data_IF_708511370947
#
_entry.id   IF_708511370947
#
_cell.length_a   1.000
_cell.length_b   1.000
_cell.length_c   1.000
_cell.angle_alpha   90.00
_cell.angle_beta   90.00
_cell.angle_gamma   90.00
#
_symmetry.space_group_name_H-M   'P 1'
#
loop_
_entity.id
_entity.type
_entity.pdbx_description
1 polymer ?
#
# COMPACT_ATOMS: atom_id res chain seq x y z
N UNK A 1 -6.53 11.85 19.15
CA UNK A 1 -5.06 12.81 18.53
C UNK A 1 -4.20 12.52 19.26
N UNK A 2 -3.36 12.00 18.69
CA UNK A 2 -1.70 11.56 19.56
C UNK A 2 -1.07 12.59 19.82
N UNK A 3 -0.71 12.40 21.22
CA UNK A 3 0.54 13.64 21.33
C UNK A 3 1.96 13.21 21.63
N UNK A 4 2.64 14.35 21.39
CA UNK A 4 4.48 14.41 21.21
C UNK A 4 4.72 14.82 23.15
N UNK A 5 5.63 14.42 23.36
CA UNK A 5 6.41 14.61 24.26
C UNK A 5 8.06 14.79 24.03
N UNK A 6 8.75 15.74 24.76
CA UNK A 6 9.95 15.63 24.32
C UNK A 6 10.72 15.55 25.78
N UNK A 7 12.09 14.69 25.61
CA UNK A 7 12.57 14.19 26.97
C UNK A 7 13.54 15.16 27.41
N UNK A 8 13.51 16.42 26.83
CA UNK A 8 14.45 17.94 26.99
C UNK A 8 14.30 18.77 26.02
N UNK A 9 14.44 20.11 26.44
CA UNK A 9 14.45 21.22 25.17
C UNK A 9 13.69 22.09 25.54
N UNK A 10 13.67 23.55 24.61
CA UNK A 10 12.71 25.02 24.79
C UNK A 10 11.54 23.98 24.12
N UNK A 11 10.15 25.03 24.71
CA UNK A 11 8.64 24.82 24.23
C UNK A 11 8.90 24.84 22.77
N UNK A 12 8.29 23.67 21.98
CA UNK A 12 8.47 23.84 20.47
C UNK A 12 6.89 23.44 20.01
N UNK A 13 6.95 24.11 18.64
CA UNK A 13 5.39 24.44 18.27
C UNK A 13 4.86 22.67 18.04
N UNK A 14 3.52 22.27 18.06
CA UNK A 14 3.21 20.85 18.48
C UNK A 14 3.60 20.42 19.49
N UNK A 15 4.23 20.19 20.09
CA UNK A 15 5.18 19.79 21.32
C UNK A 15 3.90 19.75 22.44
N UNK A 16 3.23 18.64 23.18
CA UNK A 16 2.40 19.07 24.25
C UNK A 16 2.96 19.24 25.32
N UNK A 17 3.93 17.96 26.26
CA UNK A 17 4.56 18.37 27.02
C UNK A 17 6.01 18.20 27.36
N UNK A 18 6.65 18.51 28.37
CA UNK A 18 8.29 18.41 28.50
C UNK A 18 8.61 17.82 29.76
N UNK A 19 9.39 16.75 29.50
CA UNK A 19 9.87 16.11 30.77
C UNK A 19 10.98 16.70 31.46
N UNK A 20 10.36 17.13 32.64
CA UNK A 20 11.38 18.31 33.47
C UNK A 20 10.19 19.76 33.65
N UNK A 21 9.49 19.68 32.74
CA UNK A 21 8.16 21.08 33.26
C UNK A 21 7.46 20.30 33.52
N UNK A 22 6.17 20.15 33.16
CA UNK A 22 5.19 19.37 32.61
C UNK A 22 4.67 17.76 33.17
N UNK A 23 5.49 17.19 32.40
CA UNK A 23 5.79 16.04 32.39
C UNK A 23 7.25 15.68 33.59
N UNK A 24 6.86 14.34 34.58
CA UNK A 24 7.61 14.12 35.58
C UNK A 24 7.40 12.23 35.85
N UNK A 25 8.70 11.96 36.13
CA UNK A 25 8.86 10.70 36.12
C UNK A 25 9.83 10.73 37.34
N UNK A 26 9.17 9.92 38.57
CA UNK A 26 9.90 9.55 39.58
C UNK A 26 9.59 8.21 40.02
N UNK A 27 11.11 7.43 39.96
CA UNK A 27 10.86 5.57 39.69
C UNK A 27 9.65 5.39 38.58
N UNK A 28 8.90 4.87 38.94
CA UNK A 28 7.75 4.43 37.79
C UNK A 28 6.83 5.21 38.10
N UNK A 29 6.19 5.89 38.60
CA UNK A 29 5.02 7.04 38.70
C UNK A 29 5.13 8.01 37.77
N UNK A 30 3.94 8.00 36.61
CA UNK A 30 4.38 9.46 35.66
C UNK A 30 3.15 10.03 36.20
N UNK A 31 4.01 11.33 36.60
CA UNK A 31 3.01 12.42 36.90
C UNK A 31 2.92 13.65 35.34
N UNK A 32 2.13 14.44 35.04
CA UNK A 32 1.46 15.86 34.65
C UNK A 32 1.00 16.68 35.31
N UNK A 33 1.58 17.90 35.64
CA UNK A 33 1.00 18.93 35.71
C UNK A 33 0.92 18.27 37.37
N UNK A 34 1.72 18.04 37.93
CA UNK A 34 2.08 17.33 39.21
C UNK A 34 1.08 16.47 40.05
N UNK A 35 0.06 15.86 39.39
CA UNK A 35 -0.79 15.15 39.17
C UNK A 35 -0.39 13.61 39.05
N UNK A 36 0.07 12.54 39.59
CA UNK A 36 -0.12 11.18 39.26
C UNK A 36 -0.95 10.73 38.65
N UNK A 37 -0.89 10.65 37.43
CA UNK A 37 -1.77 10.01 36.20
C UNK A 37 -1.44 8.35 35.64
N UNK A 38 -0.35 8.06 35.91
CA UNK A 38 0.33 6.70 35.77
C UNK A 38 1.50 6.13 35.66
N UNK A 39 1.86 5.11 35.10
CA UNK A 39 3.12 4.36 35.49
C UNK A 39 4.30 4.59 34.32
N UNK A 40 5.38 4.22 34.68
CA UNK A 40 6.10 4.12 33.47
C UNK A 40 6.56 2.29 34.21
N UNK A 41 6.83 1.30 32.84
CA UNK A 41 7.10 0.16 32.85
C UNK A 41 7.71 -0.27 31.43
N UNK A 42 8.91 -0.94 31.98
CA UNK A 42 9.71 -1.55 30.80
C UNK A 42 8.74 -2.61 30.41
N UNK A 43 8.88 -3.01 28.81
CA UNK A 43 8.34 -3.89 28.27
C UNK A 43 8.89 -5.11 27.64
N UNK A 44 10.50 -4.95 27.97
CA UNK A 44 11.45 -5.63 27.59
C UNK A 44 11.23 -7.16 27.87
N UNK A 45 10.21 -7.54 28.83
CA UNK A 45 10.24 -9.38 29.06
C UNK A 45 8.57 -9.46 29.21
N UNK A 46 8.37 -10.48 29.66
CA UNK A 46 7.11 -11.09 29.54
C UNK A 46 6.39 -10.61 30.55
N UNK A 47 7.31 -10.72 32.32
CA UNK A 47 6.90 -10.05 33.55
C UNK A 47 6.61 -8.55 33.30
N UNK A 48 6.93 -7.65 32.42
CA UNK A 48 7.07 -6.43 32.83
C UNK A 48 5.83 -6.06 31.29
N UNK A 49 5.35 -7.01 30.37
CA UNK A 49 4.17 -6.82 29.46
C UNK A 49 2.88 -7.15 30.61
N UNK A 50 2.88 -8.31 31.22
CA UNK A 50 1.90 -8.84 32.22
C UNK A 50 1.39 -7.86 33.22
N UNK A 51 2.48 -6.69 33.94
CA UNK A 51 2.64 -5.53 34.47
C UNK A 51 1.75 -4.75 33.77
N UNK A 52 2.16 -4.36 32.74
CA UNK A 52 1.43 -3.24 31.76
C UNK A 52 -0.08 -4.01 31.38
N UNK A 53 0.07 -4.92 30.98
CA UNK A 53 -1.63 -4.95 30.69
C UNK A 53 -2.50 -5.10 31.77
N UNK A 54 -1.81 -5.00 33.14
CA UNK A 54 -2.81 -5.62 34.36
C UNK A 54 -3.27 -3.89 34.81
N UNK A 55 -2.65 -2.58 34.43
CA UNK A 55 -3.13 -1.85 34.04
C UNK A 55 -3.99 -0.73 33.70
N UNK A 56 -4.50 -1.27 32.50
CA UNK A 56 -5.49 -1.61 31.54
C UNK A 56 -6.77 -1.13 32.70
N UNK A 57 -7.62 0.20 32.13
CA UNK A 57 -8.63 0.40 32.81
C UNK A 57 -8.33 0.87 34.52
N UNK A 58 -6.90 0.60 34.86
CA UNK A 58 -6.66 1.33 36.46
C UNK A 58 -5.75 2.27 36.61
N UNK A 59 -5.57 3.04 35.35
CA UNK A 59 -4.06 4.09 34.94
C UNK A 59 -4.89 4.62 34.34
N UNK A 60 -4.52 6.49 34.10
CA UNK A 60 -4.86 7.09 33.13
C UNK A 60 -3.34 6.97 32.16
N UNK A 61 -2.58 6.66 32.26
CA UNK A 61 -1.35 6.59 31.67
C UNK A 61 -0.17 5.22 31.89
N UNK A 62 -0.05 4.40 31.06
CA UNK A 62 1.17 4.01 30.90
C UNK A 62 2.07 4.20 30.17
N UNK A 63 3.35 4.37 30.36
CA UNK A 63 4.56 4.78 29.57
C UNK A 63 5.31 3.43 29.36
N UNK A 64 5.43 3.28 28.55
CA UNK A 64 6.22 1.90 27.66
C UNK A 64 7.75 2.07 27.64
N UNK A 65 8.90 1.70 27.96
CA UNK A 65 10.15 1.86 27.77
C UNK A 65 10.38 0.47 27.17
N UNK A 66 11.36 0.72 26.31
CA UNK A 66 11.81 -1.04 25.65
C UNK A 66 13.34 -0.90 25.83
N UNK A 67 13.79 -1.99 26.22
CA UNK A 67 15.05 -2.74 26.23
C UNK A 67 15.58 -2.54 25.19
N UNK A 68 15.48 -3.81 24.48
CA UNK A 68 15.56 -4.12 22.58
C UNK A 68 14.28 -3.33 22.13
N UNK A 69 13.92 -2.65 20.84
CA UNK A 69 12.65 -2.56 20.69
C UNK A 69 12.37 -3.71 19.49
N UNK A 70 11.06 -4.15 20.01
CA UNK A 70 10.41 -5.50 18.88
C UNK A 70 8.50 -4.43 19.05
N UNK A 71 8.03 -4.80 18.17
CA UNK A 71 6.53 -4.65 17.27
C UNK A 71 6.10 -5.34 18.59
N UNK A 72 5.98 -6.52 18.88
CA UNK A 72 4.77 -7.19 19.23
C UNK A 72 4.59 -6.65 20.66
N UNK A 73 5.70 -6.35 22.05
CA UNK A 73 5.30 -5.79 22.75
C UNK A 73 4.56 -4.55 22.95
N UNK A 74 4.31 -3.60 22.25
CA UNK A 74 3.49 -2.59 22.00
C UNK A 74 2.41 -2.69 21.67
N UNK A 75 2.33 -3.86 20.66
CA UNK A 75 0.91 -4.05 20.21
C UNK A 75 0.09 -4.76 21.05
N UNK A 76 0.52 -5.58 21.59
CA UNK A 76 0.35 -6.30 22.76
C UNK A 76 -0.37 -5.40 23.89
N UNK A 77 0.00 -3.93 24.20
CA UNK A 77 -0.30 -3.43 25.39
C UNK A 77 -1.23 -2.76 24.64
N UNK A 78 -1.46 -2.10 23.66
CA UNK A 78 -2.21 -1.20 22.39
C UNK A 78 -3.36 -2.14 22.56
N UNK A 79 -3.24 -3.13 22.06
CA UNK A 79 -4.63 -4.17 22.03
C UNK A 79 -5.25 -4.21 23.42
N UNK A 80 -4.48 -4.66 24.61
CA UNK A 80 -5.14 -4.57 26.00
C UNK A 80 -5.77 -3.45 26.69
N UNK A 81 -5.35 -2.03 25.96
CA UNK A 81 -6.16 -0.98 26.46
C UNK A 81 -7.21 -0.21 25.62
N UNK A 82 -6.90 -0.65 24.14
CA UNK A 82 -8.36 -0.55 23.25
C UNK A 82 -9.57 -0.27 23.53
N UNK A 83 -10.32 0.80 23.19
CA UNK A 83 -11.43 0.67 23.96
C UNK A 83 -11.42 1.44 25.47
N UNK A 84 -10.64 1.37 26.39
CA UNK A 84 -10.49 1.70 27.19
C UNK A 84 -10.15 2.84 27.62
N UNK A 85 -10.31 3.03 28.67
CA UNK A 85 -10.12 4.85 29.43
C UNK A 85 -8.53 5.23 29.47
N UNK A 86 -7.42 3.99 29.40
CA UNK A 86 -6.07 3.71 29.86
C UNK A 86 -5.49 4.26 28.42
N UNK A 87 -4.63 5.10 28.58
CA UNK A 87 -3.86 5.53 27.51
C UNK A 87 -2.59 4.82 27.32
N UNK A 88 -1.87 4.96 26.49
CA UNK A 88 -0.71 4.17 26.14
C UNK A 88 0.91 5.20 25.43
N UNK A 89 1.45 5.75 26.10
CA UNK A 89 2.56 6.67 26.09
C UNK A 89 3.54 4.77 25.28
N UNK A 90 4.89 5.79 24.23
CA UNK A 90 6.24 4.87 24.62
C UNK A 90 6.90 6.07 24.37
N UNK A 91 8.29 5.54 24.86
CA UNK A 91 9.71 6.14 24.92
C UNK A 91 10.51 5.44 23.53
N UNK A 92 10.97 6.24 23.21
CA UNK A 92 11.16 5.97 21.73
C UNK A 92 12.23 6.91 20.89
N UNK A 93 13.53 6.16 20.78
CA UNK A 93 14.83 6.65 20.19
C UNK A 93 15.17 6.53 18.92
N UNK A 94 14.46 6.08 17.89
CA UNK A 94 14.76 5.95 16.17
C UNK A 94 13.45 6.65 15.66
N UNK A 95 13.65 6.93 14.26
CA UNK A 95 12.63 7.53 13.50
C UNK A 95 11.75 6.69 13.03
N UNK A 96 12.45 4.90 12.62
CA UNK A 96 11.85 4.38 12.52
C UNK A 96 10.95 3.66 13.30
N UNK A 97 11.00 3.01 14.48
CA UNK A 97 10.44 2.90 15.63
C UNK A 97 9.03 3.97 16.21
N UNK A 98 9.49 5.88 15.67
CA UNK A 98 8.02 6.30 15.79
C UNK A 98 6.78 5.92 15.07
N UNK A 99 7.47 5.14 13.48
CA UNK A 99 6.68 4.92 12.64
C UNK A 99 5.63 3.84 13.02
N UNK A 100 6.87 3.14 13.78
CA UNK A 100 6.27 1.26 14.08
C UNK A 100 5.41 2.15 15.40
N UNK A 101 5.83 2.47 16.40
CA UNK A 101 4.86 3.00 17.36
C UNK A 101 3.44 3.91 17.00
N UNK A 102 3.55 4.35 16.52
CA UNK A 102 2.14 5.38 15.68
C UNK A 102 1.08 5.17 15.04
N UNK A 103 1.84 4.29 14.62
CA UNK A 103 0.60 3.17 13.65
C UNK A 103 0.42 1.47 13.76
N UNK A 104 1.11 1.44 14.99
CA UNK A 104 0.84 0.21 15.35
C UNK A 104 -0.39 -0.74 15.54
N UNK A 105 -0.98 -1.47 15.30
CA UNK A 105 -2.29 -2.24 14.96
C UNK A 105 -3.42 -1.35 14.20
N UNK A 106 -3.43 -0.25 13.38
CA UNK A 106 -3.54 1.02 13.00
C UNK A 106 -4.62 1.68 13.59
N UNK A 107 -4.02 1.80 15.12
CA UNK A 107 -4.54 2.48 16.26
C UNK A 107 -3.76 3.26 16.68
N UNK A 108 -2.06 2.35 17.38
CA UNK A 108 -1.11 3.39 17.57
C UNK A 108 -1.23 3.62 18.98
N UNK A 109 -0.04 4.31 19.50
CA UNK A 109 0.06 5.31 20.94
C UNK A 109 -0.47 6.28 21.23
N UNK A 110 -1.29 6.55 21.79
CA UNK A 110 -1.95 8.00 22.49
C UNK A 110 -0.31 8.98 22.31
N UNK A 111 0.97 8.36 22.97
CA UNK A 111 1.95 9.25 22.86
C UNK A 111 3.15 8.91 22.42
N UNK A 112 3.79 9.60 21.89
CA UNK A 112 5.50 9.98 21.83
C UNK A 112 6.39 10.27 22.70
N UNK A 113 6.82 9.69 23.82
CA UNK A 113 8.03 10.34 24.13
C UNK A 113 9.49 10.48 23.63
N UNK A 114 9.53 11.09 22.92
CA UNK A 114 11.03 11.59 22.18
C UNK A 114 12.24 12.35 22.38
N UNK A 115 13.14 12.86 21.67
CA UNK A 115 14.56 13.50 22.03
C UNK A 115 14.01 14.25 20.92
N UNK A 116 15.15 15.35 21.03
CA UNK A 116 16.02 16.02 19.65
C UNK A 116 15.89 16.11 18.25
N UNK A 117 16.39 14.39 18.23
CA UNK A 117 16.59 14.42 17.15
C UNK A 117 15.32 13.30 16.07
N UNK A 118 14.69 12.96 17.24
CA UNK A 118 13.56 12.14 16.38
C UNK A 118 12.48 13.18 16.49
N UNK A 119 12.70 13.94 17.40
CA UNK A 119 11.20 15.69 17.28
C UNK A 119 10.40 15.31 15.81
N UNK A 120 11.43 15.53 14.85
CA UNK A 120 10.49 16.21 13.25
C UNK A 120 9.83 15.07 13.27
N UNK A 121 10.65 13.80 13.37
CA UNK A 121 9.61 12.58 12.99
C UNK A 121 8.47 12.53 13.69
N UNK A 122 8.04 12.57 14.83
CA UNK A 122 7.50 12.28 15.95
C UNK A 122 6.03 13.28 15.77
N UNK A 123 6.74 14.56 14.94
CA UNK A 123 6.03 16.23 14.78
C UNK A 123 4.68 15.45 13.51
N UNK A 124 5.69 14.92 12.45
CA UNK A 124 4.89 14.34 11.22
C UNK A 124 4.05 13.41 11.13
N UNK A 125 4.09 12.30 11.98
CA UNK A 125 3.59 10.86 12.44
C UNK A 125 2.38 11.91 13.29
N UNK A 126 2.43 12.63 14.08
CA UNK A 126 1.23 13.31 15.18
C UNK A 126 0.23 14.33 14.16
N UNK A 127 1.06 14.89 13.07
CA UNK A 127 -0.11 15.68 12.13
C UNK A 127 -0.75 14.44 10.82
N UNK A 128 -0.21 13.50 10.68
CA UNK A 128 -0.92 12.16 9.77
C UNK A 128 -1.75 11.68 10.73
N UNK A 129 -1.98 11.51 11.63
CA UNK A 129 -2.79 11.05 12.90
C UNK A 129 -3.48 11.71 13.38
N UNK A 130 -3.58 13.19 13.14
CA UNK A 130 -4.24 14.35 13.51
C UNK A 130 -5.58 14.47 11.91
N UNK A 131 -4.75 14.23 11.23
CA UNK A 131 -5.88 14.08 9.73
C UNK A 131 -6.69 12.95 10.07
N UNK A 132 -6.81 11.73 10.57
CA UNK A 132 -7.87 10.45 10.59
C UNK A 132 -8.63 10.88 11.28
N UNK A 133 -9.52 11.71 10.73
CA UNK A 133 -11.45 11.80 10.94
C UNK A 133 -11.62 11.73 9.96
N UNK A 134 -10.91 11.53 8.68
CA UNK A 134 -11.25 10.91 7.45
C UNK A 134 -10.30 9.80 6.42
N UNK A 135 -11.00 8.67 6.14
CA UNK A 135 -10.56 7.42 5.51
C UNK A 135 -8.75 7.68 5.33
N UNK A 136 -8.11 7.55 6.23
CA UNK A 136 -6.44 7.32 5.79
C UNK A 136 -6.36 6.02 5.16
N UNK A 137 -6.58 5.94 3.14
CA UNK A 137 -5.98 5.72 2.36
C UNK A 137 -4.35 6.39 2.37
N UNK A 138 -3.33 5.27 3.20
CA UNK A 138 -2.45 5.83 3.12
C UNK A 138 -1.17 6.92 2.10
N UNK A 139 -0.79 7.85 2.40
CA UNK A 139 0.08 8.39 0.62
C UNK A 139 0.15 7.79 -0.57
N UNK A 140 -1.18 7.45 -1.04
CA UNK A 140 -1.28 7.23 -2.10
C UNK A 140 -1.82 8.20 -3.04
N UNK A 141 -0.83 9.22 -3.63
CA UNK A 141 -1.28 10.17 -4.13
C UNK A 141 -2.38 9.57 -5.46
N UNK A 142 -3.97 10.01 -4.75
CA UNK A 142 -4.73 9.10 -6.02
C UNK A 142 -4.87 10.12 -7.48
N UNK A 143 -4.65 9.41 -8.24
CA UNK A 143 -4.18 10.31 -9.54
C UNK A 143 -5.47 9.62 -10.22
N UNK A 144 -6.00 10.91 -11.18
CA UNK A 144 -7.15 10.44 -11.82
C UNK A 144 -6.45 10.28 -13.30
N UNK A 145 -6.83 8.83 -13.98
CA UNK A 145 -6.78 8.46 -15.26
C UNK A 145 -7.56 8.26 -15.59
N UNK A 146 -7.52 8.74 -17.10
CA UNK A 146 -8.16 8.99 -18.20
C UNK A 146 -8.51 7.41 -18.58
N UNK A 147 -9.43 6.56 -18.53
CA UNK A 147 -9.36 5.32 -19.24
C UNK A 147 -9.90 5.21 -20.57
N UNK A 148 -9.83 4.60 -21.23
CA UNK A 148 -9.74 4.33 -22.98
C UNK A 148 -10.33 3.33 -23.47
N UNK A 149 -11.83 2.97 -24.48
CA UNK A 149 -12.01 1.63 -25.09
C UNK A 149 -11.27 1.34 -25.59
N UNK A 150 -11.25 0.09 -25.68
CA UNK A 150 -10.29 -0.83 -26.23
C UNK A 150 -11.38 -2.20 -26.79
N UNK A 151 -11.46 -1.82 -28.50
CA UNK A 151 -12.59 -3.12 -28.81
C UNK A 151 -11.28 -4.02 -29.41
N UNK A 152 -11.62 -5.19 -29.06
CA UNK A 152 -11.32 -6.67 -29.42
C UNK A 152 -11.37 -6.80 -30.99
N UNK A 153 -10.19 -7.11 -31.93
CA UNK A 153 -10.13 -7.41 -32.99
C UNK A 153 -9.73 -8.56 -33.34
N UNK A 154 -8.82 -9.10 -32.63
CA UNK A 154 -8.58 -10.99 -32.95
C UNK A 154 -8.47 -11.73 -31.62
N UNK A 155 -8.53 -12.74 -31.29
CA UNK A 155 -8.70 -13.66 -30.41
C UNK A 155 -7.83 -14.81 -30.53
N UNK A 156 -7.24 -15.10 -30.20
CA UNK A 156 -6.35 -16.61 -30.50
C UNK A 156 -5.83 -17.30 -29.46
N UNK A 157 -4.85 -18.79 -29.86
CA UNK A 157 -4.07 -19.13 -29.01
C UNK A 157 -2.57 -18.11 -28.91
N UNK A 158 -1.88 -18.40 -28.43
CA UNK A 158 -0.85 -17.24 -27.68
C UNK A 158 0.65 -18.66 -27.82
N UNK A 159 0.03 -19.49 -27.67
CA UNK A 159 1.28 -20.88 -27.06
C UNK A 159 1.96 -20.98 -25.83
N UNK A 160 2.73 -21.16 -25.82
CA UNK A 160 3.63 -21.34 -24.07
C UNK A 160 4.70 -20.40 -24.17
N UNK A 161 4.22 -19.40 -23.02
CA UNK A 161 5.94 -18.49 -22.57
C UNK A 161 5.80 -18.50 -21.14
N UNK A 162 6.73 -17.71 -20.28
CA UNK A 162 7.14 -17.05 -19.56
C UNK A 162 6.04 -15.74 -19.13
N UNK A 163 5.53 -16.34 -17.89
CA UNK A 163 4.13 -15.59 -17.62
C UNK A 163 4.58 -14.86 -16.44
N UNK A 164 4.13 -13.64 -15.99
CA UNK A 164 4.80 -12.70 -15.02
C UNK A 164 3.72 -12.67 -14.15
N UNK A 165 3.58 -13.03 -12.91
CA UNK A 165 2.72 -12.71 -11.46
C UNK A 165 3.06 -11.45 -10.78
N UNK A 166 2.75 -10.53 -10.56
CA UNK A 166 2.68 -9.25 -9.76
C UNK A 166 1.95 -9.49 -8.42
N UNK A 167 2.75 -9.84 -7.30
CA UNK A 167 2.32 -9.68 -6.03
C UNK A 167 2.58 -8.26 -5.25
N UNK A 168 1.83 -7.58 -4.76
CA UNK A 168 1.73 -6.29 -3.96
C UNK A 168 1.78 -6.56 -2.57
N UNK A 169 2.18 -5.76 -2.02
CA UNK A 169 1.92 -5.74 -0.33
C UNK A 169 0.86 -4.70 0.28
N UNK A 170 0.07 -4.97 -0.72
CA UNK A 170 -1.01 -4.28 -0.03
C UNK A 170 -2.63 -4.74 -0.81
N UNK A 171 -3.28 -5.30 -0.57
CA UNK A 171 -4.78 -5.40 -0.89
C UNK A 171 -5.45 -4.77 -2.19
N UNK A 172 -5.73 -5.23 -3.18
CA UNK A 172 -6.64 -5.02 -4.54
C UNK A 172 -8.15 -5.34 -3.90
N UNK A 173 -8.98 -4.40 -4.37
CA UNK A 173 -10.61 -4.15 -4.42
C UNK A 173 -11.08 -4.84 -5.49
N UNK A 174 -12.46 -4.96 -5.50
CA UNK A 174 -12.95 -5.91 -6.93
C UNK A 174 -13.05 -4.08 -7.96
N UNK A 175 -12.64 -4.68 -9.02
CA UNK A 175 -12.51 -3.46 -9.91
C UNK A 175 -11.30 -3.17 -9.60
N UNK A 176 -9.73 -3.39 -9.35
CA UNK A 176 -8.52 -3.09 -9.34
C UNK A 176 -7.60 -3.93 -10.30
N UNK A 177 -6.91 -3.01 -10.65
CA UNK A 177 -6.02 -4.47 -11.65
C UNK A 177 -4.31 -3.04 -11.88
N UNK A 178 -4.25 -3.92 -12.81
CA UNK A 178 -2.51 -3.37 -13.48
C UNK A 178 -2.68 -2.94 -14.90
N UNK A 179 -2.18 -1.81 -15.34
CA UNK A 179 -2.62 -1.39 -16.83
C UNK A 179 -0.91 -1.72 -17.51
N UNK A 180 -1.06 -2.93 -18.38
CA UNK A 180 0.06 -3.94 -19.06
C UNK A 180 -0.67 -3.63 -20.50
N UNK A 181 0.48 -4.15 -21.54
CA UNK A 181 0.31 -4.33 -23.11
C UNK A 181 1.65 -4.62 -23.75
N UNK A 182 1.53 -5.27 -24.19
CA UNK A 182 2.67 -5.25 -25.70
C UNK A 182 3.05 -4.10 -26.70
N UNK A 183 2.45 -3.03 -26.18
CA UNK A 183 2.81 -1.64 -26.75
C UNK A 183 2.84 -0.43 -25.81
N UNK A 184 3.77 -0.03 -25.35
CA UNK A 184 3.75 1.33 -24.52
C UNK A 184 2.83 2.66 -24.52
N UNK A 185 2.12 2.60 -25.60
CA UNK A 185 1.10 3.88 -26.25
C UNK A 185 -0.05 3.50 -25.67
N UNK A 186 -0.14 1.69 -26.05
CA UNK A 186 -1.83 1.39 -25.86
C UNK A 186 -1.66 0.09 -24.66
N UNK A 187 -2.54 -0.04 -23.80
CA UNK A 187 -2.07 -1.24 -22.72
C UNK A 187 -3.89 -1.29 -22.28
N UNK A 188 -3.90 -2.17 -21.58
CA UNK A 188 -4.90 -2.95 -21.19
C UNK A 188 -5.10 -3.32 -19.83
N UNK A 189 -6.81 -3.02 -19.04
CA UNK A 189 -6.32 -3.05 -17.69
C UNK A 189 -6.46 -4.55 -17.09
N UNK A 190 -5.75 -5.17 -16.42
CA UNK A 190 -5.90 -6.13 -16.12
C UNK A 190 -6.20 -6.71 -14.81
N UNK A 191 -7.23 -7.64 -14.60
CA UNK A 191 -7.96 -7.03 -12.93
C UNK A 191 -6.74 -8.07 -12.17
N UNK A 192 -7.17 -7.54 -10.65
CA UNK A 192 -7.03 -8.47 -9.83
C UNK A 192 -7.21 -9.73 -9.60
N UNK A 193 -6.54 -10.77 -8.91
CA UNK A 193 -7.10 -12.31 -8.15
C UNK A 193 -8.16 -12.20 -6.94
N UNK A 194 -9.00 -11.26 -6.97
CA UNK A 194 -10.18 -10.42 -5.67
C UNK A 194 -11.35 -11.64 -5.97
N UNK A 195 -11.84 -11.73 -7.40
CA UNK A 195 -12.81 -12.71 -7.20
C UNK A 195 -12.89 -14.19 -7.31
N UNK A 196 -13.55 -15.09 -6.18
CA UNK A 196 -13.74 -16.14 -5.67
C UNK A 196 -13.69 -17.01 -6.65
N UNK A 197 -13.60 -18.57 -6.84
CA UNK A 197 -13.90 -19.37 -8.03
C UNK A 197 -13.86 -20.43 -6.81
N UNK A 198 -14.48 -21.75 -7.54
CA UNK A 198 -15.09 -22.79 -6.91
C UNK A 198 -13.58 -23.90 -7.08
N UNK A 199 -12.53 -23.73 -7.53
CA UNK A 199 -11.41 -24.20 -7.70
C UNK A 199 -10.32 -23.53 -6.59
N UNK A 200 -9.90 -22.16 -6.67
CA UNK A 200 -9.11 -21.32 -6.08
C UNK A 200 -9.40 -20.61 -5.34
N UNK A 201 -8.99 -20.17 -4.45
CA UNK A 201 -9.08 -19.09 -3.02
C UNK A 201 -8.35 -18.11 -3.89
N UNK A 202 -9.13 -17.00 -3.05
CA UNK A 202 -8.86 -15.65 -4.21
C UNK A 202 -7.19 -15.47 -3.56
N UNK A 203 -6.23 -14.63 -4.37
CA UNK A 203 -5.43 -13.75 -3.67
C UNK A 203 -5.40 -12.61 -3.84
N UNK A 204 -6.08 -11.56 -3.23
CA UNK A 204 -6.48 -10.14 -3.47
C UNK A 204 -5.19 -9.47 -3.43
N UNK A 205 -4.25 -9.42 -3.18
CA UNK A 205 -2.76 -8.87 -3.50
C UNK A 205 -2.46 -9.34 -4.94
N UNK A 206 -2.75 -10.04 -6.06
CA UNK A 206 -2.11 -10.94 -6.97
C UNK A 206 -2.54 -10.43 -8.22
N UNK A 207 -2.06 -9.86 -9.34
CA UNK A 207 -2.24 -9.88 -10.34
C UNK A 207 -1.58 -10.54 -11.67
N UNK A 208 -2.45 -11.26 -12.38
CA UNK A 208 -1.66 -12.13 -13.69
C UNK A 208 -1.02 -11.32 -14.89
N UNK A 209 0.20 -10.49 -14.93
CA UNK A 209 0.11 -9.34 -15.33
C UNK A 209 0.29 -9.56 -16.75
N UNK A 210 0.91 -10.48 -17.19
CA UNK A 210 1.18 -11.21 -18.34
C UNK A 210 2.61 -11.56 -18.99
N UNK A 211 2.89 -11.82 -20.44
CA UNK A 211 4.17 -12.18 -20.77
C UNK A 211 4.96 -11.36 -20.59
N UNK A 212 6.88 -12.12 -20.20
CA UNK A 212 7.45 -11.52 -19.92
C UNK A 212 8.05 -10.53 -20.95
N UNK A 213 8.06 -9.94 -21.65
CA UNK A 213 8.06 -8.50 -22.56
C UNK A 213 7.09 -7.57 -22.65
N UNK A 214 5.81 -7.67 -22.17
CA UNK A 214 4.80 -6.64 -22.27
C UNK A 214 5.10 -6.03 -21.07
N UNK A 215 4.65 -4.33 -21.38
CA UNK A 215 5.06 -3.21 -20.54
C UNK A 215 4.16 -3.07 -19.53
N UNK A 216 3.86 -2.82 -18.26
CA UNK A 216 3.55 -2.10 -16.91
C UNK A 216 3.42 -0.74 -17.32
N UNK A 217 2.12 0.17 -16.16
CA UNK A 217 2.47 1.45 -15.91
C UNK A 217 2.64 1.52 -14.82
N UNK A 218 4.19 2.43 -14.48
CA UNK A 218 4.63 2.49 -13.33
C UNK A 218 3.85 3.41 -12.40
N UNK A 219 4.06 3.78 -11.15
CA UNK A 219 3.42 4.96 -10.46
C UNK A 219 3.79 6.02 -10.31
N UNK A 220 4.65 6.36 -11.34
CA UNK A 220 4.73 7.36 -11.87
C UNK A 220 4.31 7.97 -12.81
N UNK A 221 4.12 7.38 -14.01
CA UNK A 221 3.42 7.20 -15.04
C UNK A 221 4.37 6.61 -16.50
N UNK A 222 5.40 6.72 -16.11
CA UNK A 222 6.44 5.72 -16.42
C UNK A 222 5.89 4.29 -16.82
N UNK A 223 6.75 3.51 -18.26
CA UNK A 223 6.64 1.93 -18.41
C UNK A 223 7.97 0.88 -18.05
N UNK A 224 7.42 0.11 -18.15
CA UNK A 224 9.07 -0.78 -17.63
C UNK A 224 8.68 -2.09 -18.08
N UNK A 225 9.19 -3.00 -18.07
CA UNK A 225 9.25 -4.54 -19.21
C UNK A 225 8.66 -5.16 -17.76
N UNK A 226 7.47 -6.23 -17.97
CA UNK A 226 7.23 -7.16 -16.60
C UNK A 226 8.45 -7.94 -16.22
N UNK A 227 9.27 -8.44 -17.43
CA UNK A 227 10.88 -9.03 -16.53
C UNK A 227 11.30 -7.89 -15.67
N UNK A 228 11.62 -7.07 -15.78
CA UNK A 228 12.40 -5.85 -15.46
C UNK A 228 12.33 -5.67 -13.97
N UNK A 229 11.14 -5.95 -13.33
CA UNK A 229 10.22 -5.47 -12.19
C UNK A 229 10.80 -6.28 -11.11
N UNK A 230 11.18 -5.36 -10.00
CA UNK A 230 11.45 -5.94 -8.92
C UNK A 230 10.68 -5.98 -7.44
N UNK A 231 11.20 -6.55 -6.32
CA UNK A 231 10.34 -6.25 -4.81
C UNK A 231 10.91 -4.92 -4.54
N UNK A 232 10.17 -3.93 -3.95
CA UNK A 232 10.21 -2.54 -3.83
C UNK A 232 10.01 -1.85 -4.96
N UNK A 233 10.00 -2.11 -6.19
CA UNK A 233 9.13 -1.48 -7.51
C UNK A 233 8.00 -0.66 -7.11
N UNK A 234 7.59 0.41 -7.05
CA UNK A 234 6.04 0.86 -7.11
C UNK A 234 5.43 0.75 -8.79
N UNK A 235 4.15 0.23 -8.80
CA UNK A 235 3.15 -0.16 -10.44
C UNK A 235 1.79 0.63 -9.65
N UNK A 236 1.59 1.31 -10.88
CA UNK A 236 0.24 1.83 -10.51
C UNK A 236 -0.75 0.71 -10.94
N UNK A 237 -1.84 0.97 -10.02
CA UNK A 237 -3.02 0.07 -9.59
C UNK A 237 -4.33 1.13 -10.15
N UNK A 238 -4.99 0.51 -10.88
CA UNK A 238 -5.70 1.43 -11.41
C UNK A 238 -7.36 0.82 -11.22
N UNK A 239 -8.42 1.33 -10.79
CA UNK A 239 -9.69 0.78 -10.53
C UNK A 239 -10.97 0.68 -12.32
N UNK A 240 -11.29 0.49 -12.07
CA UNK A 240 -12.74 0.66 -13.20
C UNK A 240 -13.55 2.27 -13.41
N UNK A 241 -13.24 3.19 -12.60
CA UNK A 241 -13.49 4.25 -12.75
C UNK A 241 -12.25 5.08 -12.95
N UNK A 242 -11.47 4.71 -13.26
CA UNK A 242 -9.83 5.78 -13.57
C UNK A 242 -9.46 6.47 -12.28
N UNK A 243 -9.77 5.77 -11.37
CA UNK A 243 -9.28 6.28 -9.59
C UNK A 243 -7.59 5.57 -9.70
N UNK A 244 -6.68 6.10 -9.58
CA UNK A 244 -5.31 5.10 -9.48
C UNK A 244 -4.28 5.31 -8.40
N UNK A 245 -3.82 4.84 -7.67
CA UNK A 245 -2.69 4.87 -6.82
C UNK A 245 -1.21 3.83 -6.86
N UNK A 246 -0.49 4.04 -5.45
CA UNK A 246 0.99 3.51 -6.07
C UNK A 246 0.69 2.15 -5.17
N UNK A 247 1.56 1.43 -5.74
CA UNK A 247 1.33 0.06 -4.90
C UNK A 247 2.64 -0.52 -4.56
N UNK A 248 3.23 -1.15 -3.95
CA UNK A 248 5.11 -1.44 -3.93
C UNK A 248 4.40 -3.04 -4.37
N UNK A 249 5.49 -3.34 -5.20
CA UNK A 249 5.74 -4.84 -5.50
C UNK A 249 6.29 -5.42 -4.44
N UNK A 250 5.61 -6.90 -3.68
CA UNK A 250 6.42 -7.68 -2.64
C UNK A 250 7.01 -8.96 -3.38
N UNK A 251 6.45 -8.86 -4.29
CA UNK A 251 7.10 -10.71 -5.08
C UNK A 251 6.90 -10.71 -6.22
N UNK A 252 7.94 -11.17 -7.44
CA UNK A 252 7.45 -11.13 -9.29
C UNK A 252 7.75 -12.73 -9.34
N UNK A 253 6.98 -13.21 -9.73
CA UNK A 253 7.01 -14.49 -9.71
C UNK A 253 6.38 -14.98 -11.47
N UNK A 254 7.52 -15.84 -12.07
CA UNK A 254 7.90 -16.00 -13.87
C UNK A 254 7.87 -17.26 -14.14
N UNK A 255 7.10 -18.16 -14.98
CA UNK A 255 6.60 -19.54 -14.71
C UNK A 255 6.09 -19.27 -16.36
N UNK A 256 6.11 -20.75 -16.83
CA UNK A 256 5.48 -21.24 -18.05
C UNK A 256 4.59 -21.66 -18.14
N UNK A 257 3.67 -20.71 -19.15
CA UNK A 257 1.86 -21.18 -19.05
C UNK A 257 1.30 -20.82 -20.44
N UNK A 258 -0.05 -21.40 -21.07
CA UNK A 258 -0.43 -21.15 -22.19
C UNK A 258 -0.88 -19.61 -22.18
N UNK A 259 -0.90 -19.18 -23.19
CA UNK A 259 -1.36 -17.26 -23.14
C UNK A 259 -2.26 -17.80 -24.07
N UNK A 260 -3.22 -16.75 -24.02
CA UNK A 260 -4.33 -16.29 -25.50
C UNK A 260 -3.46 -15.03 -25.95
N UNK A 261 -3.43 -14.71 -26.93
CA UNK A 261 -3.08 -13.59 -27.82
C UNK A 261 -3.97 -12.74 -28.10
N UNK A 262 -4.50 -11.42 -27.69
CA UNK A 262 -5.64 -10.55 -28.48
C UNK A 262 -5.02 -9.44 -28.41
N UNK A 263 -5.71 -8.79 -29.71
CA UNK A 263 -5.48 -7.33 -30.40
C UNK A 263 -6.61 -7.13 -30.06
N UNK A 264 -6.32 -5.27 -29.78
CA UNK A 264 -7.41 -4.61 -29.99
C UNK A 264 -7.13 -3.11 -30.87
N UNK A 265 -8.31 -2.39 -31.00
CA UNK A 265 -7.59 -1.34 -31.68
C UNK A 265 -8.83 0.18 -30.96
N UNK A 266 -7.93 1.02 -31.20
CA UNK A 266 -8.40 1.96 -29.65
C UNK A 266 -9.24 2.90 -30.32
N UNK A 267 -10.08 3.84 -29.89
CA UNK A 267 -10.66 5.09 -30.53
C UNK A 267 -10.33 5.88 -31.56
N UNK A 268 -8.56 5.80 -31.88
CA UNK A 268 -8.31 6.26 -32.98
C UNK A 268 -7.67 5.27 -34.19
N UNK A 269 -7.86 4.13 -34.10
CA UNK A 269 -7.97 3.01 -35.03
C UNK A 269 -6.60 2.55 -34.72
N UNK A 270 -5.66 2.85 -33.83
CA UNK A 270 -4.14 2.36 -33.72
C UNK A 270 -4.44 0.97 -33.09
N UNK A 271 -3.94 -0.37 -33.88
CA UNK A 271 -3.83 -1.09 -32.73
C UNK A 271 -2.47 -1.69 -31.82
N UNK A 272 -3.06 -2.80 -30.73
CA UNK A 272 -2.24 -2.68 -30.13
C UNK A 272 -2.30 -4.65 -29.36
N UNK A 273 -1.66 -5.35 -28.67
CA UNK A 273 -2.13 -6.31 -27.87
C UNK A 273 -1.37 -6.83 -26.93
N UNK A 274 -1.85 -7.96 -26.25
CA UNK A 274 -0.86 -8.35 -25.34
C UNK A 274 -1.43 -10.10 -25.10
N UNK A 275 -0.75 -10.68 -24.53
CA UNK A 275 -0.48 -12.30 -24.53
C UNK A 275 -0.66 -12.04 -22.69
N UNK A 276 -2.17 -12.87 -22.32
CA UNK A 276 -2.77 -13.27 -21.25
C UNK A 276 -2.74 -14.69 -20.67
N UNK A 277 -2.18 -15.10 -19.31
CA UNK A 277 -2.33 -16.63 -19.06
C UNK A 277 -3.91 -17.47 -19.61
N UNK A 278 -3.81 -18.26 -20.28
CA UNK A 278 -5.09 -19.18 -20.84
C UNK A 278 -5.90 -19.60 -19.23
N UNK A 279 -6.31 -19.02 -18.21
CA UNK A 279 -7.05 -19.19 -17.39
C UNK A 279 -8.20 -18.46 -16.50
N UNK A 280 -9.60 -18.86 -16.30
CA UNK A 280 -10.73 -18.32 -15.83
C UNK A 280 -10.42 -16.98 -14.74
N UNK A 281 -9.38 -17.19 -13.97
CA UNK A 281 -9.13 -16.41 -13.00
C UNK A 281 -8.08 -15.35 -13.71
N UNK A 282 -8.10 -14.90 -14.62
CA UNK A 282 -7.40 -14.36 -15.61
C UNK A 282 -8.40 -12.99 -16.15
N UNK A 283 -8.71 -12.27 -15.06
CA UNK A 283 -10.01 -11.15 -15.65
C UNK A 283 -9.68 -9.89 -16.45
N UNK A 284 -10.18 -9.29 -17.19
CA UNK A 284 -10.34 -8.23 -17.89
C UNK A 284 -11.45 -7.38 -17.30
N UNK A 285 -11.70 -5.85 -18.08
CA UNK A 285 -12.78 -5.28 -17.19
C UNK A 285 -14.27 -4.59 -18.51
N UNK A 286 -14.51 -5.25 -18.62
CA UNK A 286 -15.44 -4.05 -19.95
C UNK A 286 -15.60 -2.88 -19.90
N UNK A 287 -16.24 -2.12 -21.06
CA UNK A 287 -17.05 -0.73 -20.68
C UNK A 287 -17.64 -0.80 -19.66
N UNK A 288 -18.68 -1.59 -19.72
CA UNK A 288 -20.10 -2.06 -18.43
C UNK A 288 -19.15 -1.85 -16.78
N UNK A 289 -17.97 -1.76 -16.78
CA UNK A 289 -17.46 -2.66 -15.51
C UNK A 289 -17.68 -3.66 -15.14
N UNK A 290 -17.71 -4.76 -16.23
CA UNK A 290 -18.69 -6.14 -15.71
C UNK A 290 -16.61 -6.91 -15.68
N UNK A 291 -16.26 -7.74 -15.34
CA UNK A 291 -15.49 -8.80 -15.37
C UNK A 291 -15.53 -9.57 -15.91
N UNK A 292 -14.80 -9.27 -17.29
CA UNK A 292 -14.65 -10.47 -18.74
C UNK A 292 -13.24 -11.36 -18.61
N UNK A 293 -13.57 -12.90 -18.65
CA UNK A 293 -12.51 -13.98 -18.33
C UNK A 293 -11.81 -13.80 -19.31
N UNK A 294 -10.53 -14.01 -19.70
CA UNK A 294 -9.84 -14.52 -21.15
C UNK A 294 -9.97 -15.51 -21.68
N UNK A 295 -10.84 -16.52 -21.20
CA UNK A 295 -10.89 -17.71 -21.94
C UNK A 295 -12.38 -17.44 -22.46
N UNK A 296 -13.06 -16.66 -22.38
CA UNK A 296 -14.21 -16.38 -22.63
C UNK A 296 -14.29 -14.86 -23.75
N UNK A 297 -13.21 -14.38 -23.91
CA UNK A 297 -13.26 -13.48 -24.33
C UNK A 297 -13.15 -13.47 -26.09
N UNK A 298 -14.00 -12.75 -26.96
CA UNK A 298 -14.48 -12.36 -28.41
C UNK A 298 -14.12 -11.47 -28.63
N UNK A 299 -13.84 -11.21 -30.18
CA UNK A 299 -14.09 -10.36 -30.78
C UNK A 299 -15.17 -9.17 -30.80
N UNK A 300 -15.28 -7.63 -31.06
CA UNK A 300 -15.97 -6.98 -30.33
C UNK A 300 -16.38 -6.93 -28.96
N UNK A 301 -15.68 -7.33 -28.09
CA UNK A 301 -15.80 -7.07 -27.06
C UNK A 301 -15.31 -5.78 -26.65
N UNK A 302 -15.79 -4.85 -26.02
CA UNK A 302 -15.43 -3.08 -25.42
C UNK A 302 -14.56 -3.32 -23.94
N UNK A 303 -13.36 -3.50 -23.83
CA UNK A 303 -12.94 -3.55 -22.75
C UNK A 303 -12.29 -1.73 -22.10
N UNK A 304 -11.99 -1.85 -20.73
CA UNK A 304 -10.88 -0.39 -20.57
C UNK A 304 -9.55 -1.12 -20.26
N UNK A 305 -9.30 0.01 -20.94
CA UNK A 305 -7.36 0.56 -21.05
C UNK A 305 -6.92 2.05 -20.69
N UNK A 306 -5.65 1.96 -21.55
CA UNK A 306 -5.24 3.06 -21.70
C UNK A 306 -4.45 3.76 -22.90
N UNK A 307 -4.65 4.33 -23.26
CA UNK A 307 -3.98 4.56 -24.46
C UNK A 307 -3.47 6.48 -24.07
N UNK A 308 -1.98 5.94 -24.41
CA UNK A 308 -0.55 7.41 -24.03
C UNK A 308 -0.67 8.13 -25.43
N UNK A 309 -0.81 9.29 -25.40
CA UNK A 309 -0.42 10.05 -26.81
C UNK A 309 0.65 10.41 -26.88
N UNK A 310 1.49 10.14 -28.12
CA UNK A 310 2.46 10.21 -29.08
C UNK A 310 3.49 9.09 -28.24
N UNK A 311 4.62 8.69 -29.14
CA UNK A 311 5.61 7.59 -29.01
C UNK A 311 6.64 7.34 -27.45
N UNK A 312 6.72 6.55 -26.52
CA UNK A 312 6.78 6.38 -25.59
C UNK A 312 8.51 5.14 -26.64
N UNK A 313 9.99 5.84 -26.07
CA UNK A 313 10.86 5.09 -26.17
C UNK A 313 11.62 4.97 -24.59
N UNK A 314 11.85 3.60 -23.81
CA UNK A 314 12.59 3.52 -22.89
C UNK A 314 11.64 4.42 -21.38
N UNK A 315 10.59 3.58 -21.52
CA UNK A 315 10.02 4.69 -20.73
C UNK A 315 9.67 6.11 -20.21
N UNK A 316 10.04 6.87 -21.26
CA UNK A 316 9.85 8.06 -21.42
C UNK A 316 9.10 8.74 -22.72
N UNK A 317 8.30 9.75 -22.01
CA UNK A 317 7.47 10.58 -23.47
C UNK A 317 8.48 11.06 -24.28
N UNK A 318 8.55 10.32 -25.62
CA UNK A 318 9.37 11.68 -26.62
C UNK A 318 8.66 11.75 -27.64
N UNK A 319 9.01 12.90 -28.35
CA UNK A 319 8.38 13.60 -29.74
C UNK A 319 8.78 12.73 -30.74
N UNK A 320 9.31 11.31 -30.66
CA UNK A 320 9.52 10.92 -32.03
C UNK A 320 8.18 9.45 -32.04
N UNK A 321 8.19 8.79 -33.18
CA UNK A 321 7.86 7.78 -33.47
C UNK A 321 8.69 6.90 -33.38
N UNK A 322 8.15 6.18 -32.45
CA UNK A 322 8.81 4.17 -32.33
C UNK A 322 7.67 3.07 -32.82
N UNK A 323 8.22 2.54 -33.61
CA UNK A 323 6.90 1.26 -34.37
C UNK A 323 7.79 0.67 -33.44
N UNK A 324 6.33 0.14 -32.74
CA UNK A 324 6.06 -1.39 -31.90
C UNK A 324 5.60 -2.48 -32.96
N UNK A 325 6.25 -3.43 -33.35
CA UNK A 325 5.10 -4.94 -34.02
C UNK A 325 4.89 -6.03 -33.76
#
# INVERSE_FOLDING_TARGET
MMQVWLESGNPTEGVDLILGDELLIDGDALYINSKQVGRRVDVSNSSGQSIARSMAGSVEWILLEFGEWKMIPIENIIAACDGGPTKVAARISSAEQVLGAAFALQIGVDALLVDEKTLPTALIAKSQRGEKTVENDSENTTQEMTLSKLEVIEVREGGVGDRVCVDLTSMLELGEGMIVGSSSNSMILVHGETVESEFVPIRPFRVNAGAAHSYIMMADGTTSYLSELKMGDEVMVANSDGISRSCMVGRVKIEKRPFILFRWKNENDNEAGVLLQQAETVRLISESRELVSITELVPGTLLLGWTGGAGRHVGQTISAEVEEK
#
